data_IF_401981289447
#
_entry.id   IF_401981289447
#
_cell.length_a   1.000
_cell.length_b   1.000
_cell.length_c   1.000
_cell.angle_alpha   90.00
_cell.angle_beta   90.00
_cell.angle_gamma   90.00
#
_symmetry.space_group_name_H-M   'P 1'
#
loop_
_entity.id
_entity.type
_entity.pdbx_description
1 polymer ?
#
# COMPACT_ATOMS: atom_id res chain seq x y z
N UNK A 1 -70.24 9.89 -43.72
CA UNK A 1 -69.16 9.31 -43.48
C UNK A 1 -67.80 9.58 -42.47
N UNK A 2 -67.82 9.41 -41.18
CA UNK A 2 -66.73 8.78 -40.10
C UNK A 2 -65.55 8.54 -40.59
N UNK A 3 -64.52 9.25 -41.30
CA UNK A 3 -63.32 8.84 -41.30
C UNK A 3 -62.55 8.36 -39.73
N UNK A 4 -62.37 7.05 -39.15
CA UNK A 4 -61.64 7.15 -38.20
C UNK A 4 -60.02 7.07 -38.42
N UNK A 5 -59.61 7.66 -37.85
CA UNK A 5 -58.05 8.08 -37.70
C UNK A 5 -57.03 7.20 -36.94
N UNK A 6 -56.87 5.30 -37.06
CA UNK A 6 -55.85 4.72 -36.16
C UNK A 6 -54.30 5.22 -35.78
N UNK A 7 -54.23 6.04 -34.91
CA UNK A 7 -53.10 6.36 -34.11
C UNK A 7 -51.91 5.48 -34.10
N UNK A 8 -50.89 4.62 -34.42
CA UNK A 8 -50.14 3.55 -34.47
C UNK A 8 -49.18 4.07 -33.55
N UNK A 9 -49.39 4.08 -32.05
CA UNK A 9 -48.24 4.26 -30.89
C UNK A 9 -47.50 3.32 -30.89
N UNK A 10 -46.29 3.76 -31.36
CA UNK A 10 -44.81 2.86 -31.06
C UNK A 10 -44.44 2.93 -30.21
N UNK A 11 -44.50 1.88 -29.08
CA UNK A 11 -43.97 1.69 -27.80
C UNK A 11 -42.07 1.45 -28.11
N UNK A 12 -41.43 2.86 -27.85
CA UNK A 12 -40.01 2.19 -28.20
C UNK A 12 -39.91 1.55 -26.71
N UNK A 13 -39.37 0.22 -26.68
CA UNK A 13 -39.09 -0.13 -25.27
C UNK A 13 -37.86 0.05 -25.68
N UNK A 14 -37.10 1.06 -24.37
CA UNK A 14 -35.68 1.12 -24.04
C UNK A 14 -35.11 0.06 -23.33
N UNK A 15 -34.32 -0.88 -23.72
CA UNK A 15 -33.90 -1.66 -23.58
C UNK A 15 -32.87 -1.39 -23.15
N UNK A 16 -31.85 -1.23 -21.49
CA UNK A 16 -30.97 -1.47 -20.63
C UNK A 16 -30.30 -2.46 -20.99
N UNK A 17 -29.81 -2.20 -21.94
CA UNK A 17 -28.24 -2.79 -22.43
C UNK A 17 -26.57 -2.80 -21.33
N UNK A 18 -26.83 -3.30 -19.93
CA UNK A 18 -25.71 -3.12 -19.10
C UNK A 18 -24.69 -3.79 -19.93
N UNK A 19 -23.77 -3.48 -20.66
CA UNK A 19 -22.49 -3.95 -21.09
C UNK A 19 -21.99 -4.32 -20.29
N UNK A 20 -22.25 -5.83 -19.56
CA UNK A 20 -21.11 -6.25 -18.77
C UNK A 20 -20.52 -6.71 -19.21
N UNK A 21 -19.12 -6.08 -18.91
CA UNK A 21 -17.27 -5.96 -18.97
C UNK A 21 -17.46 -7.72 -19.13
N UNK A 22 -16.25 -8.45 -19.72
CA UNK A 22 -16.15 -10.16 -19.72
C UNK A 22 -15.03 -9.71 -18.89
N UNK A 23 -14.41 -8.54 -18.21
CA UNK A 23 -13.83 -8.53 -16.94
C UNK A 23 -14.00 -7.72 -15.80
N UNK A 24 -13.23 -7.69 -14.55
CA UNK A 24 -13.86 -6.41 -13.74
C UNK A 24 -12.07 -6.40 -12.68
N UNK A 25 -12.46 -4.98 -12.71
CA UNK A 25 -11.12 -4.68 -11.40
C UNK A 25 -10.85 -5.12 -10.07
N UNK A 26 -10.17 -5.56 -9.46
CA UNK A 26 -9.70 -6.05 -8.20
C UNK A 26 -8.52 -4.96 -7.48
N UNK A 27 -8.99 -4.61 -5.98
CA UNK A 27 -10.36 -4.36 -6.03
C UNK A 27 -11.13 -3.33 -6.12
N UNK A 28 -10.24 -2.51 -6.86
CA UNK A 28 -11.00 -1.15 -7.72
C UNK A 28 -10.50 -1.08 -8.81
N UNK A 29 -11.07 0.17 -9.65
CA UNK A 29 -10.63 0.79 -10.85
C UNK A 29 -9.47 1.85 -10.63
N UNK A 30 -9.88 2.52 -9.31
CA UNK A 30 -8.95 3.35 -9.04
C UNK A 30 -8.04 3.13 -7.65
N UNK A 31 -6.85 3.64 -7.84
CA UNK A 31 -5.92 4.25 -6.42
C UNK A 31 -5.33 6.02 -6.44
N UNK A 32 -6.12 5.95 -5.45
CA UNK A 32 -5.49 7.25 -5.30
C UNK A 32 -4.55 7.17 -4.29
N UNK A 33 -3.36 8.11 -4.53
CA UNK A 33 -2.15 7.59 -3.50
C UNK A 33 -1.09 8.98 -3.30
N UNK A 34 -0.69 9.07 -2.30
CA UNK A 34 0.33 9.93 -2.29
C UNK A 34 1.65 9.13 -2.09
N UNK A 35 2.74 9.37 -3.07
CA UNK A 35 3.76 9.00 -3.13
C UNK A 35 5.23 8.95 -2.47
N UNK A 36 6.28 8.48 -2.15
CA UNK A 36 7.32 8.77 -1.77
C UNK A 36 8.15 9.44 -3.15
N UNK A 37 8.76 10.91 -2.87
CA UNK A 37 9.60 11.81 -3.77
C UNK A 37 10.64 11.31 -4.14
N UNK A 38 11.17 10.19 -3.02
CA UNK A 38 12.50 9.99 -3.24
C UNK A 38 12.53 8.09 -3.80
N UNK A 39 11.44 7.71 -3.86
CA UNK A 39 11.97 5.67 -4.06
C UNK A 39 11.04 5.61 -5.36
N UNK A 40 11.07 4.73 -5.82
CA UNK A 40 10.12 4.14 -6.61
C UNK A 40 8.71 3.42 -5.72
N UNK A 41 7.70 3.67 -6.29
CA UNK A 41 6.26 3.34 -5.75
C UNK A 41 5.47 2.80 -6.85
N UNK A 42 5.14 1.23 -6.51
CA UNK A 42 4.46 0.41 -7.28
C UNK A 42 2.83 0.38 -7.08
N UNK A 43 2.12 0.49 -8.17
CA UNK A 43 0.53 0.66 -7.82
C UNK A 43 0.04 -0.32 -8.58
N UNK A 44 -0.15 -1.37 -8.10
CA UNK A 44 -1.04 -1.89 -9.01
C UNK A 44 -2.39 -2.00 -8.96
N UNK A 45 -3.16 -2.78 -10.05
CA UNK A 45 -4.71 -2.75 -10.35
C UNK A 45 -4.54 -4.10 -10.90
N UNK A 46 -4.96 -4.89 -10.53
CA UNK A 46 -5.58 -6.19 -10.93
C UNK A 46 -7.34 -6.52 -11.73
N UNK A 47 -7.13 -7.07 -12.99
CA UNK A 47 -8.30 -7.47 -13.34
C UNK A 47 -8.77 -9.08 -13.84
N UNK A 48 -9.60 -9.56 -13.50
CA UNK A 48 -10.16 -10.42 -13.59
C UNK A 48 -11.14 -10.51 -14.54
N UNK A 49 -10.88 -12.07 -15.14
CA UNK A 49 -11.47 -12.55 -16.41
C UNK A 49 -12.31 -13.21 -16.07
N UNK A 50 -13.89 -12.71 -16.24
CA UNK A 50 -15.22 -13.23 -15.36
C UNK A 50 -15.59 -14.67 -16.33
N UNK A 51 -15.02 -14.60 -17.86
CA UNK A 51 -15.12 -15.45 -18.84
C UNK A 51 -14.51 -16.71 -18.78
N UNK A 52 -15.23 -17.82 -19.12
CA UNK A 52 -14.67 -19.59 -19.41
C UNK A 52 -13.19 -19.52 -20.18
N UNK A 53 -13.33 -18.13 -21.52
CA UNK A 53 -12.60 -18.06 -22.27
C UNK A 53 -11.25 -17.35 -22.51
N UNK A 54 -10.63 -17.60 -22.79
CA UNK A 54 -9.29 -16.47 -23.14
C UNK A 54 -9.63 -14.84 -23.97
N UNK A 55 -9.17 -14.25 -23.14
CA UNK A 55 -8.99 -12.90 -23.27
C UNK A 55 -8.60 -12.46 -24.53
N UNK A 56 -8.27 -11.29 -25.32
CA UNK A 56 -6.89 -11.15 -26.02
C UNK A 56 -7.31 -9.33 -25.24
N UNK A 57 -6.70 -9.14 -24.83
CA UNK A 57 -6.46 -7.54 -24.28
C UNK A 57 -5.80 -6.80 -24.91
N UNK A 58 -6.37 -5.53 -25.30
CA UNK A 58 -5.26 -4.21 -25.26
C UNK A 58 -5.38 -3.27 -24.40
N UNK A 59 -4.17 -2.49 -24.38
CA UNK A 59 -4.16 -0.90 -23.23
C UNK A 59 -3.76 -0.22 -24.35
N UNK A 60 -4.49 0.74 -23.76
CA UNK A 60 -4.87 2.49 -24.65
C UNK A 60 -4.59 3.43 -23.24
N UNK A 61 -3.69 4.13 -23.56
CA UNK A 61 -3.47 5.30 -22.24
C UNK A 61 -4.43 6.47 -22.95
N UNK A 62 -5.53 6.73 -22.23
CA UNK A 62 -6.16 7.87 -22.44
C UNK A 62 -6.00 9.40 -21.81
N UNK A 63 -5.36 9.07 -20.64
CA UNK A 63 -4.72 10.05 -20.28
C UNK A 63 -3.54 10.17 -19.24
N UNK A 64 -2.28 10.88 -19.33
CA UNK A 64 -1.30 11.07 -18.57
C UNK A 64 -0.91 12.57 -18.57
N UNK A 65 -1.01 13.10 -17.67
CA UNK A 65 -0.72 14.45 -16.76
C UNK A 65 0.27 14.16 -15.48
N UNK A 66 0.58 13.24 -15.66
CA UNK A 66 2.26 12.95 -14.70
C UNK A 66 3.34 13.45 -15.25
N UNK A 67 3.89 14.43 -13.75
CA UNK A 67 5.03 15.01 -14.38
C UNK A 67 6.06 14.72 -15.40
N UNK A 68 6.34 14.93 -16.21
CA UNK A 68 7.21 14.81 -17.58
C UNK A 68 8.52 14.13 -16.70
N UNK A 69 8.57 15.23 -15.33
CA UNK A 69 10.43 15.00 -15.26
C UNK A 69 10.74 13.55 -13.65
N UNK A 70 9.41 12.77 -13.98
CA UNK A 70 9.19 11.74 -12.93
C UNK A 70 9.76 10.67 -14.17
N UNK A 71 10.69 9.96 -13.24
CA UNK A 71 10.75 8.33 -13.81
C UNK A 71 9.22 7.42 -13.77
N UNK A 72 9.58 6.55 -14.39
CA UNK A 72 8.93 5.28 -14.01
C UNK A 72 8.24 4.65 -15.36
N UNK A 73 7.38 3.54 -15.17
CA UNK A 73 7.38 2.73 -16.27
C UNK A 73 5.62 2.65 -15.91
N UNK A 74 4.73 1.58 -17.36
CA UNK A 74 3.82 0.96 -16.94
C UNK A 74 3.89 -0.16 -17.10
N UNK A 75 3.66 -1.31 -16.79
CA UNK A 75 3.71 -2.91 -17.04
C UNK A 75 2.23 -3.42 -17.09
N UNK A 76 1.55 -4.17 -18.24
CA UNK A 76 0.75 -5.21 -18.15
C UNK A 76 1.15 -6.29 -18.56
N UNK A 77 0.37 -7.14 -17.77
CA UNK A 77 0.69 -8.83 -17.56
C UNK A 77 2.00 -9.12 -18.15
N UNK A 78 3.21 -8.33 -17.73
CA UNK A 78 4.85 -9.18 -17.88
C UNK A 78 4.98 -8.36 -18.93
N UNK A 79 4.73 -7.59 -19.66
CA UNK A 79 5.08 -6.53 -20.95
C UNK A 79 4.99 -4.95 -20.24
N UNK A 80 6.02 -4.38 -20.43
CA UNK A 80 6.21 -3.37 -20.29
C UNK A 80 6.25 -2.39 -20.55
N UNK A 81 6.19 -0.72 -20.98
CA UNK A 81 6.48 0.13 -21.67
C UNK A 81 7.75 0.80 -21.21
N UNK A 82 8.78 1.27 -21.78
CA UNK A 82 10.03 1.30 -21.48
C UNK A 82 10.06 2.81 -20.39
N UNK A 83 8.66 3.33 -20.42
CA UNK A 83 8.83 4.75 -19.79
C UNK A 83 7.31 4.77 -18.93
N UNK A 84 6.87 5.88 -18.57
CA UNK A 84 5.23 6.37 -18.41
C UNK A 84 5.21 6.72 -19.52
N UNK A 85 4.01 5.95 -20.60
CA UNK A 85 3.65 6.18 -21.91
C UNK A 85 2.35 7.75 -22.28
N UNK A 86 3.19 8.30 -23.07
CA UNK A 86 1.93 9.34 -23.44
C UNK A 86 0.82 8.95 -24.10
N UNK A 87 -0.39 9.68 -23.20
CA UNK A 87 -2.11 9.78 -24.25
C UNK A 87 -2.12 9.10 -25.40
N UNK A 88 -2.63 8.12 -25.87
CA UNK A 88 -2.43 7.80 -27.10
C UNK A 88 -1.75 6.35 -27.58
N UNK A 89 -0.62 6.37 -26.73
CA UNK A 89 0.08 4.77 -26.90
C UNK A 89 -0.37 3.34 -26.39
N UNK A 90 -0.34 2.29 -26.48
CA UNK A 90 -1.11 1.32 -26.67
C UNK A 90 -0.10 0.23 -26.94
N UNK A 91 -0.80 -0.97 -26.20
CA UNK A 91 0.14 -2.12 -26.46
C UNK A 91 -1.00 -3.46 -26.05
N UNK A 92 -0.48 -4.54 -26.58
CA UNK A 92 -1.15 -6.23 -26.44
C UNK A 92 -0.80 -6.20 -25.17
N UNK A 93 -1.60 -6.73 -24.36
CA UNK A 93 -1.57 -7.69 -23.12
C UNK A 93 -1.17 -9.05 -23.35
N UNK A 94 -0.37 -9.50 -22.52
CA UNK A 94 -0.30 -11.05 -22.78
C UNK A 94 -1.40 -11.94 -22.81
N UNK A 95 -1.99 -13.03 -23.09
CA UNK A 95 -3.58 -13.51 -23.23
C UNK A 95 -3.98 -13.75 -21.75
N UNK A 96 -5.06 -13.27 -21.56
CA UNK A 96 -5.97 -13.61 -20.11
C UNK A 96 -6.54 -14.88 -20.11
N UNK A 97 -5.68 -15.96 -19.36
CA UNK A 97 -6.70 -17.12 -19.56
C UNK A 97 -8.04 -16.77 -18.48
N UNK A 98 -9.58 -17.43 -18.80
CA UNK A 98 -10.66 -17.64 -18.22
C UNK A 98 -10.82 -18.09 -16.49
N UNK A 99 -11.18 -17.13 -16.19
CA UNK A 99 -10.91 -17.30 -14.49
C UNK A 99 -9.88 -16.44 -14.24
N UNK A 100 -8.85 -15.98 -14.67
CA UNK A 100 -7.33 -15.71 -14.32
C UNK A 100 -7.46 -14.28 -13.98
N UNK A 101 -6.60 -13.47 -12.88
CA UNK A 101 -6.01 -12.25 -12.53
C UNK A 101 -4.98 -12.42 -13.92
N UNK A 102 -5.06 -10.90 -14.49
CA UNK A 102 -4.32 -10.45 -14.91
C UNK A 102 -4.27 -8.64 -14.23
N UNK A 103 -3.06 -7.68 -14.85
CA UNK A 103 -3.07 -6.40 -14.41
C UNK A 103 -2.18 -5.31 -15.06
N UNK A 104 -2.58 -4.32 -14.83
CA UNK A 104 -1.96 -3.10 -14.93
C UNK A 104 -1.05 -2.79 -14.19
N UNK A 105 0.24 -2.24 -14.39
CA UNK A 105 0.74 -1.45 -12.98
C UNK A 105 1.65 -0.22 -12.97
N UNK A 106 1.32 0.65 -12.28
CA UNK A 106 2.10 1.85 -12.81
C UNK A 106 3.62 2.11 -11.38
N UNK A 107 5.00 1.87 -11.89
CA UNK A 107 5.77 2.11 -11.22
C UNK A 107 6.40 3.84 -11.74
N UNK A 108 6.41 4.69 -10.47
CA UNK A 108 6.79 5.77 -10.43
C UNK A 108 7.85 6.16 -9.50
N UNK A 109 9.10 7.14 -9.71
CA UNK A 109 10.05 7.69 -8.90
C UNK A 109 9.79 9.02 -9.11
N UNK A 110 9.28 10.43 -8.54
CA UNK A 110 9.47 11.53 -8.52
C UNK A 110 10.79 12.39 -8.59
N UNK A 111 11.97 11.26 -8.25
CA UNK A 111 13.10 11.82 -8.31
C UNK A 111 13.25 13.11 -7.52
N UNK A 112 12.77 13.57 -6.21
CA UNK A 112 13.07 14.46 -4.99
C UNK A 112 12.16 15.29 -5.73
N UNK A 113 11.21 15.39 -6.77
CA UNK A 113 10.49 16.86 -7.52
C UNK A 113 8.66 16.14 -6.87
N UNK A 114 8.10 17.71 -6.71
CA UNK A 114 6.79 17.46 -5.94
C UNK A 114 5.60 17.92 -7.05
N UNK A 115 4.55 17.56 -6.85
CA UNK A 115 3.23 17.59 -7.06
C UNK A 115 2.04 16.78 -7.55
N UNK A 116 1.26 16.52 -8.54
CA UNK A 116 0.24 15.16 -8.93
C UNK A 116 0.01 15.18 -10.54
N UNK A 117 -0.40 14.55 -10.33
CA UNK A 117 -0.73 13.50 -12.16
C UNK A 117 -1.35 12.61 -11.80
N UNK A 118 -2.50 12.39 -13.07
CA UNK A 118 -3.12 11.49 -13.20
C UNK A 118 -2.83 11.20 -14.56
N UNK A 119 -2.94 9.34 -14.53
CA UNK A 119 -2.37 8.10 -15.32
C UNK A 119 -4.21 7.50 -15.23
N UNK A 120 -4.75 7.46 -16.61
CA UNK A 120 -5.75 6.30 -17.12
C UNK A 120 -5.26 5.93 -18.43
N UNK A 121 -5.77 4.60 -18.21
CA UNK A 121 -5.59 3.33 -18.95
C UNK A 121 -7.01 2.77 -19.23
N UNK A 122 -7.43 2.73 -20.30
CA UNK A 122 -8.36 1.67 -20.64
C UNK A 122 -8.10 0.65 -21.40
N UNK A 123 -8.77 -0.54 -20.41
CA UNK A 123 -8.39 -1.83 -21.11
C UNK A 123 -9.42 -2.53 -22.33
N UNK A 124 -9.33 -3.35 -22.79
CA UNK A 124 -10.39 -3.68 -24.16
C UNK A 124 -10.25 -5.12 -24.42
N UNK A 125 -11.00 -5.62 -24.86
CA UNK A 125 -11.21 -7.08 -26.08
C UNK A 125 -10.73 -6.50 -27.87
N UNK A 126 -9.93 -7.11 -27.96
CA UNK A 126 -9.52 -6.80 -29.55
C UNK A 126 -10.63 -7.11 -30.22
N UNK A 127 -10.78 -8.28 -29.84
CA UNK A 127 -12.47 -8.95 -30.18
C UNK A 127 -14.07 -8.12 -30.18
N UNK A 128 -13.40 -7.17 -29.35
CA UNK A 128 -14.49 -6.54 -29.10
C UNK A 128 -14.44 -5.59 -28.58
N UNK A 129 -14.14 -4.00 -28.83
CA UNK A 129 -13.36 -3.14 -28.06
C UNK A 129 -14.49 -2.06 -27.82
N UNK A 130 -15.58 -2.38 -27.87
CA UNK A 130 -16.92 -1.64 -26.91
C UNK A 130 -16.49 -2.57 -25.37
N UNK A 131 -15.95 -3.94 -25.73
CA UNK A 131 -15.97 -4.65 -23.99
C UNK A 131 -15.11 -3.90 -23.49
N UNK A 132 -14.63 -2.70 -22.79
CA UNK A 132 -13.48 -2.45 -22.30
C UNK A 132 -13.88 -1.17 -21.17
N UNK A 133 -13.08 -1.50 -20.20
CA UNK A 133 -12.65 -0.19 -19.20
C UNK A 133 -11.83 0.45 -18.67
N UNK A 134 -12.03 1.44 -17.79
CA UNK A 134 -10.74 2.23 -17.57
C UNK A 134 -10.29 1.55 -15.95
N UNK A 135 -8.74 1.79 -15.81
CA UNK A 135 -8.33 2.39 -14.26
C UNK A 135 -7.79 3.59 -14.32
N UNK A 136 -7.22 3.98 -12.99
CA UNK A 136 -7.10 5.56 -12.99
C UNK A 136 -5.62 5.09 -11.69
N UNK A 137 -4.66 6.58 -12.06
CA UNK A 137 -4.28 6.13 -10.87
C UNK A 137 -4.22 7.94 -10.62
N UNK A 138 -4.90 8.08 -9.59
CA UNK A 138 -4.25 9.58 -9.04
C UNK A 138 -3.18 9.89 -8.50
N UNK A 139 -2.13 10.41 -8.79
CA UNK A 139 -1.26 10.49 -7.63
C UNK A 139 -0.45 11.74 -7.29
N UNK A 140 0.41 11.92 -6.00
CA UNK A 140 0.00 13.34 -5.25
C UNK A 140 1.71 13.07 -4.92
N UNK A 141 2.70 13.86 -5.25
CA UNK A 141 4.08 13.45 -4.25
C UNK A 141 4.23 14.88 -3.59
N UNK A 142 4.09 15.43 -2.22
CA UNK A 142 4.53 16.41 -1.30
C UNK A 142 5.44 16.55 -0.59
N UNK A 143 5.85 17.74 -0.64
CA UNK A 143 7.32 17.75 0.46
C UNK A 143 7.21 17.27 1.77
N UNK A 144 7.76 15.94 2.21
CA UNK A 144 7.65 15.55 3.67
C UNK A 144 7.96 16.54 4.91
N UNK A 145 7.18 17.80 4.97
CA UNK A 145 7.31 18.50 5.46
C UNK A 145 6.95 17.84 7.47
N UNK A 146 6.85 16.54 7.25
CA UNK A 146 6.31 16.01 8.51
C UNK A 146 7.21 14.77 8.78
N UNK A 147 8.30 15.07 9.69
CA UNK A 147 8.88 13.42 10.01
C UNK A 147 7.66 12.81 10.37
N UNK A 148 7.50 11.67 9.38
CA UNK A 148 6.23 10.74 10.45
C UNK A 148 7.24 10.32 11.76
N UNK A 149 6.10 10.63 12.67
CA UNK A 149 6.65 10.44 13.63
C UNK A 149 6.20 8.77 13.66
N UNK A 150 7.42 7.83 13.23
CA UNK A 150 7.55 6.78 13.42
C UNK A 150 6.97 6.16 14.53
N UNK A 151 6.00 5.52 14.65
CA UNK A 151 5.35 5.04 15.40
C UNK A 151 6.08 4.31 16.41
N UNK A 152 6.49 5.38 17.94
CA UNK A 152 7.84 5.24 18.83
C UNK A 152 6.68 4.19 18.93
N UNK A 153 7.67 2.90 19.75
CA UNK A 153 7.05 2.18 20.52
C UNK A 153 7.03 2.39 21.54
N UNK A 154 6.17 2.82 22.32
CA UNK A 154 6.95 3.50 23.49
C UNK A 154 7.04 2.60 24.75
N UNK A 155 8.37 2.67 25.37
CA UNK A 155 8.82 1.72 26.45
C UNK A 155 8.18 2.83 27.72
N UNK A 156 7.94 2.15 28.58
CA UNK A 156 7.61 2.40 30.25
C UNK A 156 8.09 1.66 31.59
N UNK A 157 8.92 3.02 31.66
CA UNK A 157 9.60 1.61 32.72
C UNK A 157 9.09 2.13 34.54
N UNK A 158 8.89 1.79 35.71
CA UNK A 158 8.66 2.43 36.67
C UNK A 158 8.36 1.25 37.32
N UNK A 159 9.05 2.05 38.82
CA UNK A 159 9.00 2.97 38.88
C UNK A 159 10.10 3.49 38.85
N UNK A 160 10.55 4.90 38.84
CA UNK A 160 12.02 5.30 38.40
C UNK A 160 12.38 6.48 39.21
N UNK A 161 13.08 6.81 39.94
CA UNK A 161 13.92 5.27 40.23
C UNK A 161 12.92 4.67 40.94
N UNK A 162 13.96 3.32 40.68
CA UNK A 162 13.67 1.90 41.42
C UNK A 162 14.56 1.21 42.60
N UNK A 163 14.51 0.33 42.99
CA UNK A 163 15.28 -0.43 43.99
C UNK A 163 15.41 -1.94 43.46
N UNK A 164 14.19 -2.89 43.73
CA UNK A 164 14.11 -4.24 43.41
C UNK A 164 13.71 -4.56 42.23
N UNK A 165 12.39 -4.15 41.81
CA UNK A 165 11.59 -4.50 40.83
C UNK A 165 11.36 -3.41 39.86
N UNK A 166 11.93 -3.53 38.24
CA UNK A 166 10.69 -2.44 37.34
C UNK A 166 9.93 -3.30 36.89
N UNK A 167 8.56 -2.38 36.30
CA UNK A 167 7.64 -2.49 35.41
C UNK A 167 8.15 -2.02 34.23
N UNK A 168 7.91 -3.01 33.21
CA UNK A 168 8.37 -2.75 31.56
C UNK A 168 7.26 -2.73 31.00
N UNK A 169 6.40 -1.73 30.42
CA UNK A 169 5.29 -1.54 29.51
C UNK A 169 5.61 -0.87 28.21
N UNK A 170 5.33 -1.89 27.45
CA UNK A 170 5.43 -1.25 25.63
C UNK A 170 4.00 -1.24 25.07
N UNK A 171 3.82 -0.12 23.80
CA UNK A 171 2.50 -0.29 23.35
C UNK A 171 2.15 -1.66 22.13
N UNK A 172 3.08 -2.26 22.04
CA UNK A 172 3.25 -3.49 21.41
C UNK A 172 3.82 -4.64 22.25
N UNK A 173 3.75 -6.19 21.56
CA UNK A 173 3.80 -6.91 22.07
C UNK A 173 5.88 -7.28 22.07
N UNK A 174 6.28 -7.70 23.38
CA UNK A 174 7.56 -7.88 23.14
C UNK A 174 7.91 -9.93 23.83
N UNK A 175 9.24 -10.07 23.94
CA UNK A 175 9.43 -11.12 24.26
C UNK A 175 10.90 -11.15 25.04
N UNK A 176 11.57 -10.26 25.12
CA UNK A 176 12.77 -9.92 25.91
C UNK A 176 13.10 -9.05 26.51
N UNK A 177 13.58 -8.57 27.16
CA UNK A 177 14.92 -7.65 27.57
C UNK A 177 15.72 -7.78 27.68
N UNK A 178 16.87 -6.26 27.53
CA UNK A 178 18.08 -6.78 27.89
C UNK A 178 18.82 -5.47 28.68
N UNK A 179 19.00 -5.27 29.56
CA UNK A 179 19.68 -4.21 30.31
C UNK A 179 21.28 -4.20 30.35
N UNK A 180 21.57 -2.80 30.14
CA UNK A 180 22.87 -1.98 29.71
C UNK A 180 23.30 -1.07 31.09
N UNK A 181 24.16 -1.52 31.53
CA UNK A 181 25.13 0.08 32.21
C UNK A 181 25.60 1.33 31.24
N UNK A 182 26.40 2.54 32.04
CA UNK A 182 26.59 3.72 31.27
C UNK A 182 27.40 3.30 30.18
N UNK A 183 28.50 1.95 30.44
CA UNK A 183 29.67 1.16 29.48
C UNK A 183 28.92 0.55 28.41
N UNK A 184 27.78 0.20 28.30
CA UNK A 184 27.39 -0.79 27.10
C UNK A 184 27.48 -1.87 27.69
N UNK A 185 27.95 -2.06 28.70
CA UNK A 185 28.26 -3.89 29.03
C UNK A 185 26.76 -4.25 29.64
N UNK A 186 26.26 -5.53 29.30
CA UNK A 186 25.32 -5.85 29.00
C UNK A 186 25.47 -6.70 30.60
N UNK A 187 24.21 -6.21 31.39
CA UNK A 187 24.59 -6.82 32.45
C UNK A 187 22.60 -7.60 33.70
N UNK A 188 22.24 -7.44 32.60
CA UNK A 188 20.41 -8.48 32.60
C UNK A 188 20.77 -8.30 31.43
N UNK A 189 19.83 -10.08 31.32
CA UNK A 189 18.83 -10.58 30.14
C UNK A 189 17.91 -11.41 30.45
N UNK A 190 16.28 -11.18 30.37
CA UNK A 190 15.08 -12.25 30.60
C UNK A 190 14.32 -12.26 29.23
N UNK A 191 14.48 -13.15 29.01
CA UNK A 191 13.68 -14.05 27.95
C UNK A 191 11.98 -14.68 28.20
N UNK A 192 10.68 -14.10 28.11
CA UNK A 192 9.52 -14.65 28.48
C UNK A 192 8.66 -14.81 27.27
N UNK A 193 7.55 -15.06 27.25
CA UNK A 193 6.60 -15.49 26.68
C UNK A 193 5.88 -14.07 25.88
N UNK A 194 5.58 -13.37 25.08
CA UNK A 194 5.10 -12.19 23.96
C UNK A 194 3.76 -11.60 25.27
N UNK A 195 4.10 -10.38 25.87
CA UNK A 195 3.39 -9.43 26.67
C UNK A 195 3.23 -8.04 25.81
N UNK A 196 2.64 -7.26 26.64
CA UNK A 196 2.73 -5.69 26.73
C UNK A 196 3.20 -5.58 27.95
N UNK A 197 3.47 -6.36 29.34
CA UNK A 197 3.93 -5.42 30.11
C UNK A 197 4.58 -6.44 31.24
N UNK A 198 5.59 -6.45 31.75
CA UNK A 198 6.40 -7.22 32.49
C UNK A 198 6.99 -6.96 33.56
N UNK A 199 7.46 -7.91 34.53
CA UNK A 199 7.89 -7.46 35.85
C UNK A 199 9.63 -7.88 36.13
N UNK A 200 10.41 -7.10 36.28
CA UNK A 200 11.93 -7.61 35.92
C UNK A 200 12.84 -6.96 36.88
N UNK A 201 13.23 -8.13 38.13
CA UNK A 201 13.95 -7.88 38.81
C UNK A 201 15.18 -7.54 38.82
N UNK A 202 15.55 -6.06 38.99
CA UNK A 202 16.70 -5.44 39.10
C UNK A 202 17.71 -5.33 40.55
N UNK A 203 17.46 -5.17 41.60
CA UNK A 203 18.06 -5.90 43.23
C UNK A 203 19.26 -6.20 43.13
N UNK A 204 19.61 -7.07 42.49
CA UNK A 204 21.40 -7.55 41.82
C UNK A 204 22.30 -6.49 41.36
N UNK A 205 21.23 -5.30 40.92
CA UNK A 205 22.08 -4.18 40.46
C UNK A 205 22.58 -3.33 41.47
N UNK A 206 23.56 -2.51 41.14
CA UNK A 206 23.97 -1.05 41.57
C UNK A 206 23.23 -0.06 41.55
N UNK A 207 23.32 1.16 42.60
CA UNK A 207 23.21 2.24 42.47
C UNK A 207 23.46 3.10 40.90
N UNK A 208 23.12 3.30 39.87
CA UNK A 208 23.27 4.32 39.13
C UNK A 208 22.11 4.00 37.77
N UNK A 209 23.07 4.65 36.94
CA UNK A 209 21.90 4.59 35.79
C UNK A 209 22.36 3.33 34.69
N UNK A 210 20.66 2.94 33.95
CA UNK A 210 21.08 1.86 33.25
C UNK A 210 19.77 2.27 31.98
N UNK A 211 20.23 1.02 30.93
CA UNK A 211 19.48 1.52 29.83
C UNK A 211 18.93 0.26 29.85
N UNK A 212 17.44 -0.27 29.57
CA UNK A 212 17.11 -1.28 28.86
C UNK A 212 16.61 -1.20 27.15
N UNK A 213 16.84 -2.33 26.92
CA UNK A 213 16.26 -2.82 25.63
C UNK A 213 15.32 -3.46 25.44
N UNK A 214 13.93 -3.50 24.30
CA UNK A 214 12.92 -4.37 24.41
C UNK A 214 12.98 -4.97 23.14
N UNK A 215 12.71 -6.57 23.20
CA UNK A 215 12.68 -6.96 21.61
C UNK A 215 11.67 -7.63 21.57
N UNK A 216 11.27 -8.01 20.34
CA UNK A 216 10.39 -9.16 19.17
C UNK A 216 10.81 -9.85 18.70
N UNK A 217 11.30 -11.29 18.88
CA UNK A 217 11.32 -12.19 18.07
C UNK A 217 13.23 -11.92 17.49
N UNK A 218 14.00 -11.35 18.33
CA UNK A 218 15.10 -10.63 18.54
C UNK A 218 15.84 -9.78 17.76
N UNK A 219 14.04 -8.83 17.07
CA UNK A 219 14.43 -7.32 16.89
C UNK A 219 14.23 -6.67 17.76
N UNK A 220 15.14 -5.59 17.59
CA UNK A 220 15.18 -4.44 18.44
C UNK A 220 13.51 -3.83 18.04
N UNK A 221 13.27 -3.19 19.65
CA UNK A 221 11.62 -2.35 19.26
C UNK A 221 12.38 -0.73 19.84
N UNK A 222 13.04 -0.86 20.83
CA UNK A 222 13.52 0.34 21.54
C UNK A 222 13.89 0.63 22.95
N UNK A 223 14.68 1.71 23.37
CA UNK A 223 15.40 1.80 24.65
C UNK A 223 14.84 2.85 25.58
N UNK A 224 14.98 2.07 26.67
CA UNK A 224 14.49 3.45 27.73
C UNK A 224 15.14 3.17 28.72
N UNK A 225 15.52 4.20 29.39
CA UNK A 225 16.79 5.16 30.68
C UNK A 225 15.40 4.54 31.84
N UNK A 226 16.61 4.11 32.74
CA UNK A 226 15.84 4.03 34.19
C UNK A 226 17.16 4.29 35.41
N UNK A 227 16.90 4.61 36.58
CA UNK A 227 17.70 4.83 37.91
C UNK A 227 17.82 3.52 38.90
N UNK A 228 18.46 3.17 39.44
CA UNK A 228 18.13 2.62 40.54
C UNK A 228 19.16 3.50 41.53
N UNK A 229 18.11 3.51 42.92
CA UNK A 229 18.31 4.11 44.34
C UNK A 229 17.52 3.13 45.19
N UNK A 230 18.31 3.19 46.67
CA UNK A 230 17.76 2.81 47.37
C UNK A 230 17.00 4.01 48.11
#
# INVERSE_FOLDING_TARGET
MKKILYILIATFTITNINAQTSFMWLPNDTIVQEVDPNAYNELLIEQKNLTGDTLNLEVEIVENTINPSWDGMVCIQGICFGTIPLAGATNQMAPLVGGLNGYVKLTVNPLGTFGSGTLRVRVYDINNPLDGDTCTWIITSTEVTSVQEKETNTVLVYPNPASDIISVATSSLFNSVTVFDIQGKQVLNSVFENTTATLINVSALNNGVYFIKTYTDGMFMETQKFTISE
#
